data_IF_065122608405
#
_entry.id   IF_065122608405
#
_cell.length_a   1.000
_cell.length_b   1.000
_cell.length_c   1.000
_cell.angle_alpha   90.00
_cell.angle_beta   90.00
_cell.angle_gamma   90.00
#
_symmetry.space_group_name_H-M   'P 1'
#
loop_
_entity.id
_entity.type
_entity.pdbx_description
1 polymer ?
#
# COMPACT_ATOMS: atom_id res chain seq x y z
N UNK A 1 4.70 -10.82 13.80
CA UNK A 1 4.28 -11.45 12.68
C UNK A 1 4.29 -10.28 11.73
N UNK A 2 5.09 -11.00 10.59
CA UNK A 2 5.18 -10.17 9.45
C UNK A 2 4.22 -10.17 8.90
N UNK A 3 3.24 -9.16 8.52
CA UNK A 3 1.96 -8.94 7.90
C UNK A 3 2.42 -8.91 6.49
N UNK A 4 1.96 -9.50 5.81
CA UNK A 4 1.98 -9.00 3.86
C UNK A 4 0.77 -8.35 3.78
N UNK A 5 1.35 -7.78 3.05
CA UNK A 5 0.40 -6.14 2.46
C UNK A 5 0.21 -6.16 1.36
N UNK A 6 -0.77 -5.89 0.16
CA UNK A 6 -1.43 -5.69 -0.85
C UNK A 6 -1.65 -4.21 -1.24
N UNK A 7 -1.19 -4.16 -2.16
CA UNK A 7 -1.01 -2.81 -3.02
C UNK A 7 -1.91 -2.94 -3.74
N UNK A 8 -3.13 -2.23 -4.23
CA UNK A 8 -3.94 -2.03 -5.41
C UNK A 8 -3.63 -0.61 -5.76
N UNK A 9 -3.59 -0.32 -6.69
CA UNK A 9 -3.74 1.00 -7.64
C UNK A 9 -5.02 0.80 -8.70
N UNK A 10 -5.54 2.28 -8.97
CA UNK A 10 -6.42 2.35 -9.73
C UNK A 10 -6.08 1.85 -11.23
N UNK A 11 -7.38 0.90 -11.77
CA UNK A 11 -6.98 -0.07 -13.21
C UNK A 11 -6.49 -1.14 -12.80
N UNK A 12 -5.42 -1.52 -11.45
CA UNK A 12 -4.88 -2.81 -11.44
C UNK A 12 -5.92 -3.81 -11.08
N UNK A 13 -5.73 -5.18 -11.91
CA UNK A 13 -6.33 -6.03 -11.68
C UNK A 13 -5.28 -7.17 -10.47
N UNK A 14 -3.68 -6.70 -10.38
CA UNK A 14 -3.16 -7.57 -9.58
C UNK A 14 -2.59 -6.77 -8.52
N UNK A 15 -2.82 -7.24 -7.19
CA UNK A 15 -2.09 -6.59 -5.95
C UNK A 15 -0.64 -6.42 -6.19
N UNK A 16 0.16 -5.71 -5.80
CA UNK A 16 1.40 -5.99 -5.25
C UNK A 16 1.88 -6.09 -3.91
N UNK A 17 2.20 -7.20 -3.77
CA UNK A 17 3.17 -7.99 -2.68
C UNK A 17 4.05 -7.45 -1.80
N UNK A 18 4.24 -6.69 -0.85
CA UNK A 18 5.32 -6.33 0.03
C UNK A 18 5.38 -7.64 1.46
N UNK A 19 6.62 -7.40 1.89
CA UNK A 19 7.02 -8.24 2.72
C UNK A 19 6.63 -7.53 4.54
N UNK A 20 6.30 -6.11 4.21
CA UNK A 20 5.84 -5.42 5.55
C UNK A 20 6.01 -3.92 4.72
N UNK A 21 5.97 -3.11 6.02
CA UNK A 21 5.54 -1.84 5.71
C UNK A 21 6.35 -0.82 5.19
N UNK A 22 8.01 -1.24 5.67
CA UNK A 22 8.93 -0.83 5.10
C UNK A 22 9.38 -0.63 3.43
N UNK A 23 8.71 -2.00 2.79
CA UNK A 23 9.28 -2.01 1.16
C UNK A 23 8.17 -1.88 0.99
N UNK A 24 7.45 -1.49 1.18
CA UNK A 24 5.92 -0.76 1.12
C UNK A 24 6.15 0.92 0.55
N UNK A 25 6.73 1.33 2.03
CA UNK A 25 7.09 2.86 1.94
C UNK A 25 8.31 3.17 1.00
N UNK A 26 9.32 2.48 0.91
CA UNK A 26 10.17 2.25 -0.04
C UNK A 26 9.38 2.33 -1.27
N UNK A 27 9.13 1.55 -1.81
CA UNK A 27 8.23 1.37 -2.88
C UNK A 27 7.47 2.43 -3.58
N UNK A 28 6.98 3.14 -2.59
CA UNK A 28 6.12 3.76 -2.94
C UNK A 28 6.67 5.06 -3.15
N UNK A 29 7.46 5.96 -2.36
CA UNK A 29 7.96 7.18 -2.64
C UNK A 29 9.11 6.90 -4.10
N UNK A 30 9.59 5.32 -4.01
CA UNK A 30 10.74 5.58 -5.23
C UNK A 30 10.41 5.35 -6.22
N UNK A 31 9.30 3.86 -6.45
CA UNK A 31 8.83 3.91 -7.89
C UNK A 31 7.54 4.44 -8.46
N UNK A 32 6.28 4.60 -7.39
CA UNK A 32 5.18 5.41 -7.73
C UNK A 32 5.42 6.85 -7.28
N UNK A 33 6.57 7.38 -6.77
CA UNK A 33 6.97 8.68 -6.68
C UNK A 33 5.93 9.52 -5.52
N UNK A 34 5.36 8.78 -4.97
CA UNK A 34 4.51 9.78 -3.89
C UNK A 34 5.32 10.78 -2.86
N UNK A 35 4.56 11.52 -2.48
CA UNK A 35 5.08 12.39 -1.44
C UNK A 35 5.24 11.58 -0.38
N UNK A 36 6.15 12.20 0.83
CA UNK A 36 6.06 11.58 1.79
C UNK A 36 4.50 11.19 2.71
N UNK A 37 3.94 12.13 3.11
CA UNK A 37 2.69 12.82 3.39
C UNK A 37 1.38 12.03 2.71
N UNK A 38 1.77 11.48 1.56
CA UNK A 38 0.54 10.45 0.78
C UNK A 38 0.80 9.08 0.96
N UNK A 39 2.08 8.82 1.32
CA UNK A 39 2.58 7.58 1.66
C UNK A 39 2.40 7.08 3.10
N UNK A 40 2.69 8.18 4.17
CA UNK A 40 1.96 8.21 5.65
C UNK A 40 0.22 7.63 5.57
N UNK A 41 -0.01 8.57 4.65
CA UNK A 41 -1.68 8.54 4.36
C UNK A 41 -2.30 7.30 4.24
N UNK A 42 -1.52 6.68 3.24
CA UNK A 42 -1.51 5.26 2.64
C UNK A 42 -1.40 4.35 3.85
N UNK A 43 -0.64 4.54 4.29
CA UNK A 43 -0.61 3.11 5.72
C UNK A 43 -1.18 3.49 6.88
N UNK A 44 -1.29 4.63 6.98
CA UNK A 44 -2.73 4.72 8.41
C UNK A 44 -4.04 4.75 7.82
N UNK A 45 -4.45 5.25 6.98
CA UNK A 45 -6.00 4.83 6.26
C UNK A 45 -6.35 4.00 5.84
N UNK A 46 -5.60 3.09 5.27
CA UNK A 46 -5.09 2.11 4.29
C UNK A 46 -5.60 2.52 2.98
N UNK A 47 -6.12 3.60 2.33
CA UNK A 47 -6.30 4.30 1.16
C UNK A 47 -5.63 5.82 0.71
N UNK A 48 -5.50 6.59 -0.53
CA UNK A 48 -5.26 7.68 -0.43
C UNK A 48 -5.60 7.68 -1.92
N UNK A 49 -6.14 8.76 -2.51
CA UNK A 49 -6.73 8.84 -3.77
C UNK A 49 -6.41 10.35 -4.12
N UNK A 50 -6.48 11.32 -5.13
CA UNK A 50 -6.71 12.75 -5.39
C UNK A 50 -7.36 13.58 -4.19
N UNK A 51 -6.80 14.49 -3.92
CA UNK A 51 -5.53 15.60 -4.48
C UNK A 51 -3.83 14.69 -3.92
N UNK A 52 -4.12 14.15 -2.69
CA UNK A 52 -2.78 13.85 -2.20
C UNK A 52 -1.97 12.59 -3.27
N UNK A 53 -2.60 12.13 -3.87
CA UNK A 53 -1.89 11.01 -5.04
C UNK A 53 -2.72 11.06 -6.56
N UNK A 54 -1.89 10.81 -7.80
CA UNK A 54 -2.39 11.49 -8.82
C UNK A 54 -3.77 9.95 -9.54
N UNK A 55 -3.36 8.94 -8.71
CA UNK A 55 -3.98 7.61 -8.84
C UNK A 55 -4.48 7.69 -7.30
N UNK A 56 -5.82 6.41 -7.18
CA UNK A 56 -6.55 6.03 -6.15
C UNK A 56 -5.45 4.64 -5.78
N UNK A 57 -5.42 4.45 -4.67
CA UNK A 57 -4.18 3.75 -3.62
C UNK A 57 -4.85 3.05 -3.02
N UNK A 58 -4.90 1.51 -2.45
CA UNK A 58 -5.71 0.81 -1.40
C UNK A 58 -4.23 -0.33 -0.71
N UNK A 59 -4.35 -0.32 0.33
CA UNK A 59 -3.52 -0.94 0.93
C UNK A 59 -4.38 -2.33 2.03
N UNK A 60 -4.14 -3.35 1.76
CA UNK A 60 -4.63 -4.62 2.25
C UNK A 60 -3.45 -5.43 3.05
N UNK A 61 -4.09 -5.75 4.24
CA UNK A 61 -3.25 -6.94 5.28
C UNK A 61 -3.60 -8.03 5.03
N UNK A 62 -2.65 -8.53 4.43
CA UNK A 62 -3.05 -9.90 4.60
C UNK A 62 -2.69 -10.41 5.87
N UNK A 63 -3.47 -10.06 6.72
CA UNK A 63 -3.40 -11.18 8.44
C UNK A 63 -3.37 -12.99 7.66
N UNK A 64 -1.71 -13.55 8.38
CA UNK A 64 -1.87 -15.20 8.09
C UNK A 64 -4.09 -15.53 8.32
N UNK A 65 -4.20 -15.83 7.25
CA UNK A 65 -5.52 -16.63 7.11
C UNK A 65 -5.01 -17.58 8.74
N UNK A 66 -5.32 -17.44 9.78
CA UNK A 66 -5.56 -18.36 10.98
C UNK A 66 -6.51 -19.08 10.17
N UNK A 67 -6.32 -20.48 9.99
CA UNK A 67 -7.34 -21.32 9.73
C UNK A 67 -6.99 -21.91 10.62
N UNK A 68 -8.43 -22.58 11.52
CA UNK A 68 -8.16 -23.48 12.88
C UNK A 68 -7.57 -24.56 13.09
#
# INVERSE_FOLDING_TARGET
>A
MIGWLDLLTEGDTHPRRFDGPASLRAYLLRIERLSEDAADALMEDGQVAPPLARREYRLRSLAPATSP
#
